data_IF_954029600637
#
_entry.id   IF_954029600637
#
_cell.length_a   1.000
_cell.length_b   1.000
_cell.length_c   1.000
_cell.angle_alpha   90.00
_cell.angle_beta   90.00
_cell.angle_gamma   90.00
#
_symmetry.space_group_name_H-M   'P 1'
#
loop_
_entity.id
_entity.type
_entity.pdbx_description
1 polymer ?
#
# COMPACT_ATOMS: atom_id res chain seq x y z
N UNK A 1 10.91 -8.55 -67.04
CA UNK A 1 9.75 -7.27 -67.77
C UNK A 1 10.21 -5.91 -66.60
N UNK A 2 11.33 -4.78 -67.09
CA UNK A 2 10.83 -3.68 -67.29
C UNK A 2 11.04 -2.41 -66.63
N UNK A 3 11.79 -2.37 -65.43
CA UNK A 3 12.80 -1.15 -65.81
C UNK A 3 11.69 -0.02 -66.01
N UNK A 4 11.90 0.89 -64.76
CA UNK A 4 11.82 1.98 -64.97
C UNK A 4 12.84 3.16 -63.93
N UNK A 5 13.61 3.50 -64.45
CA UNK A 5 14.55 4.41 -64.25
C UNK A 5 13.99 5.70 -64.76
N UNK A 6 13.45 6.75 -63.75
CA UNK A 6 13.48 8.14 -64.44
C UNK A 6 14.45 9.01 -63.17
N UNK A 7 15.59 9.63 -63.76
CA UNK A 7 16.67 10.69 -63.22
C UNK A 7 15.85 11.89 -63.06
N UNK A 8 16.73 12.96 -62.41
CA UNK A 8 16.55 14.49 -62.41
C UNK A 8 16.51 15.04 -61.07
N UNK A 9 16.26 15.93 -60.00
CA UNK A 9 17.75 16.51 -60.34
C UNK A 9 17.34 17.66 -59.52
N UNK A 10 18.97 17.85 -58.43
CA UNK A 10 19.25 19.28 -57.97
C UNK A 10 18.21 20.01 -56.78
N UNK A 11 18.73 20.20 -55.48
CA UNK A 11 18.89 21.71 -55.07
C UNK A 11 18.15 21.45 -53.94
N UNK A 12 18.96 21.67 -52.45
CA UNK A 12 18.39 22.59 -51.46
C UNK A 12 19.55 22.69 -50.11
N UNK A 13 20.05 23.54 -50.27
CA UNK A 13 21.33 23.54 -49.06
C UNK A 13 20.32 24.42 -47.71
N UNK A 14 20.23 23.80 -46.68
CA UNK A 14 20.18 24.64 -45.75
C UNK A 14 21.22 23.73 -44.63
N UNK A 15 22.15 24.84 -44.17
CA UNK A 15 22.83 25.15 -42.93
C UNK A 15 21.80 25.76 -41.94
N UNK A 16 22.09 25.34 -40.79
CA UNK A 16 21.77 25.95 -39.66
C UNK A 16 22.37 25.26 -38.17
N UNK A 17 23.40 25.88 -37.75
CA UNK A 17 23.80 26.16 -36.59
C UNK A 17 23.73 24.97 -34.93
N UNK A 18 24.74 24.49 -34.42
CA UNK A 18 24.98 23.93 -33.35
C UNK A 18 25.39 25.10 -32.53
N UNK A 19 24.69 25.20 -31.48
CA UNK A 19 25.53 24.94 -30.34
C UNK A 19 24.70 24.69 -28.82
N UNK A 20 25.94 24.29 -27.95
CA UNK A 20 26.24 23.10 -26.50
C UNK A 20 25.46 23.43 -25.37
N UNK A 21 24.80 22.60 -24.85
CA UNK A 21 24.19 22.85 -23.71
C UNK A 21 24.20 21.43 -23.31
N UNK A 22 24.98 20.77 -22.06
CA UNK A 22 25.02 19.99 -20.96
C UNK A 22 23.87 20.02 -20.25
N UNK A 23 22.76 18.65 -19.77
CA UNK A 23 22.29 18.34 -19.12
C UNK A 23 22.03 16.63 -18.91
N UNK A 24 23.08 16.42 -18.64
CA UNK A 24 22.77 14.72 -18.22
C UNK A 24 21.75 14.59 -17.27
N UNK A 25 20.87 14.93 -16.85
CA UNK A 25 19.79 14.31 -15.54
C UNK A 25 20.02 12.94 -16.00
N UNK A 26 20.72 12.44 -14.88
CA UNK A 26 20.38 11.24 -14.45
C UNK A 26 18.88 10.73 -13.81
N UNK A 27 18.20 10.65 -14.62
CA UNK A 27 17.05 10.13 -13.98
C UNK A 27 17.19 8.62 -13.96
N UNK A 28 17.08 8.37 -12.20
CA UNK A 28 17.17 7.03 -11.52
C UNK A 28 15.93 6.11 -12.32
N UNK A 29 16.45 5.19 -13.10
CA UNK A 29 15.18 4.31 -13.67
C UNK A 29 15.00 3.46 -12.29
N UNK A 30 14.33 3.56 -11.67
CA UNK A 30 13.58 2.93 -10.44
C UNK A 30 12.93 1.77 -11.82
N UNK A 31 13.53 0.45 -11.64
CA UNK A 31 12.96 -0.99 -12.55
C UNK A 31 11.77 -0.79 -11.47
N UNK A 32 10.73 -0.71 -12.46
CA UNK A 32 9.04 -0.96 -11.97
C UNK A 32 8.85 -2.54 -12.40
N UNK A 33 9.05 -3.90 -11.17
CA UNK A 33 8.69 -4.87 -11.65
C UNK A 33 7.14 -4.87 -12.42
N UNK A 34 7.12 -5.13 -13.45
CA UNK A 34 5.40 -5.65 -14.17
C UNK A 34 5.05 -6.64 -13.65
N UNK A 35 4.07 -6.06 -13.01
CA UNK A 35 2.78 -6.43 -12.22
C UNK A 35 2.75 -6.13 -10.72
N UNK A 36 3.53 -5.76 -10.43
CA UNK A 36 3.06 -5.09 -8.74
C UNK A 36 2.08 -3.58 -8.34
N UNK A 37 2.64 -3.37 -9.19
CA UNK A 37 1.96 -1.72 -9.59
C UNK A 37 0.86 -1.52 -10.31
N UNK A 38 0.14 -1.04 -9.66
CA UNK A 38 -1.58 -0.81 -9.83
C UNK A 38 -2.45 -1.00 -9.01
N UNK A 39 -4.04 -0.80 -9.51
CA UNK A 39 -5.23 -0.67 -9.03
C UNK A 39 -5.11 -2.02 -8.56
N UNK A 40 -5.87 -2.65 -7.33
CA UNK A 40 -6.61 -3.72 -6.82
C UNK A 40 -7.92 -3.75 -6.02
N UNK A 41 -9.14 -4.05 -6.61
CA UNK A 41 -10.60 -3.47 -6.32
C UNK A 41 -10.96 -2.17 -6.69
N UNK A 42 -11.24 -1.56 -5.93
CA UNK A 42 -11.86 -0.08 -6.54
C UNK A 42 -10.57 0.52 -7.04
N UNK A 43 -10.93 1.73 -7.43
CA UNK A 43 -9.90 2.70 -8.38
C UNK A 43 -9.74 3.72 -7.08
N UNK A 44 -8.66 3.45 -6.53
CA UNK A 44 -7.93 4.51 -5.84
C UNK A 44 -7.11 5.98 -6.61
N UNK A 45 -7.87 6.86 -5.85
CA UNK A 45 -6.91 7.63 -6.83
C UNK A 45 -6.02 8.61 -5.85
N UNK A 46 -4.88 8.86 -6.34
CA UNK A 46 -3.69 9.14 -5.26
C UNK A 46 -3.99 10.52 -5.56
N UNK A 47 -5.40 11.12 -4.53
CA UNK A 47 -5.12 12.05 -4.05
C UNK A 47 -5.84 12.36 -2.80
N UNK A 48 -5.93 13.14 -1.65
CA UNK A 48 -6.07 13.39 -0.53
C UNK A 48 -6.26 12.38 0.44
N UNK A 49 -4.77 11.51 0.06
CA UNK A 49 -4.00 10.67 1.09
C UNK A 49 -4.15 11.37 2.31
N UNK A 50 -4.31 10.78 3.35
CA UNK A 50 -3.36 10.79 4.85
C UNK A 50 -2.32 9.90 5.34
N UNK A 51 -1.39 10.46 5.77
CA UNK A 51 -0.14 9.30 6.40
C UNK A 51 -0.80 8.54 7.50
N UNK A 52 -0.01 7.57 7.88
CA UNK A 52 -0.52 6.78 9.00
C UNK A 52 -0.77 7.26 10.50
N UNK A 53 -0.11 8.65 10.94
CA UNK A 53 0.22 9.26 12.02
C UNK A 53 -1.18 9.65 12.16
N UNK A 54 -1.99 10.51 10.71
CA UNK A 54 -3.43 11.23 10.70
C UNK A 54 -4.29 10.00 10.89
N UNK A 55 -4.47 9.34 10.57
CA UNK A 55 -5.22 8.07 11.08
C UNK A 55 -5.72 7.50 12.18
N UNK A 56 -4.21 7.14 12.53
CA UNK A 56 -3.84 6.63 13.97
C UNK A 56 -4.28 7.70 15.00
N UNK A 57 -4.01 8.95 14.78
CA UNK A 57 -4.87 10.14 15.77
C UNK A 57 -6.31 10.61 15.75
N UNK A 58 -7.01 9.69 14.30
CA UNK A 58 -8.28 9.93 13.67
C UNK A 58 -8.90 8.40 15.09
N UNK A 59 -8.35 7.37 14.99
CA UNK A 59 -8.53 6.57 15.56
C UNK A 59 -8.92 6.36 17.14
N UNK A 60 -7.61 7.08 17.51
CA UNK A 60 -7.17 7.83 18.79
C UNK A 60 -8.32 8.21 19.42
N UNK A 61 -9.23 9.42 18.97
CA UNK A 61 -9.52 10.06 19.65
C UNK A 61 -11.35 9.87 19.32
N UNK A 62 -11.34 8.67 18.03
CA UNK A 62 -12.95 9.00 17.73
C UNK A 62 -13.31 7.34 17.62
N UNK A 63 -12.08 6.37 17.31
CA UNK A 63 -12.33 5.36 17.27
C UNK A 63 -12.66 4.52 15.46
N UNK A 64 -12.54 5.24 15.12
CA UNK A 64 -12.76 5.25 13.35
C UNK A 64 -12.09 6.06 12.74
N UNK A 65 -11.59 5.69 11.36
CA UNK A 65 -11.05 6.82 10.36
C UNK A 65 -11.77 6.01 8.88
N UNK A 66 -12.24 7.08 7.99
CA UNK A 66 -13.00 6.77 6.61
C UNK A 66 -12.35 7.51 6.10
N UNK A 67 -11.32 6.93 4.92
CA UNK A 67 -10.49 7.46 3.62
C UNK A 67 -9.69 7.00 3.12
N UNK A 68 -8.90 7.81 2.23
CA UNK A 68 -7.70 6.93 1.74
C UNK A 68 -6.19 7.38 3.21
N UNK A 69 -5.28 6.26 2.90
CA UNK A 69 -3.98 6.23 3.79
C UNK A 69 -2.95 5.51 2.68
N UNK A 70 -1.98 6.38 3.38
CA UNK A 70 -0.43 5.77 2.70
C UNK A 70 0.24 4.78 3.56
N UNK A 71 0.62 3.45 3.32
CA UNK A 71 1.26 3.07 4.17
C UNK A 71 2.38 2.42 3.32
N UNK A 72 3.74 1.45 4.22
CA UNK A 72 3.92 0.70 3.48
C UNK A 72 4.04 -1.07 3.88
N UNK A 73 3.61 -1.64 2.66
CA UNK A 73 3.18 -3.01 3.58
C UNK A 73 4.55 -4.06 4.12
N UNK A 74 4.11 -4.32 5.46
CA UNK A 74 4.89 -4.99 6.50
C UNK A 74 5.22 -6.39 5.70
N UNK A 75 3.59 -7.48 5.49
CA UNK A 75 3.81 -8.11 5.40
C UNK A 75 2.04 -8.77 4.52
N UNK A 76 2.16 -9.26 3.82
CA UNK A 76 1.25 -10.05 2.84
C UNK A 76 1.28 -11.38 3.19
N UNK A 77 -0.40 -11.75 2.61
CA UNK A 77 -0.53 -12.72 3.10
C UNK A 77 0.35 -14.07 2.01
N UNK A 78 0.81 -14.84 1.74
CA UNK A 78 1.84 -15.42 1.22
C UNK A 78 0.80 -16.14 0.13
N UNK A 79 -0.07 -16.81 0.81
CA UNK A 79 -0.96 -18.01 0.05
C UNK A 79 -1.85 -17.71 -1.05
N UNK A 80 -2.57 -16.36 -1.11
CA UNK A 80 -2.64 -15.67 -2.07
C UNK A 80 -3.11 -13.87 -1.75
N UNK A 81 -2.63 -13.67 -1.30
CA UNK A 81 -2.58 -12.05 -0.86
C UNK A 81 -3.93 -11.61 -0.38
N UNK A 82 -4.62 -12.34 0.06
CA UNK A 82 -6.05 -11.92 0.92
C UNK A 82 -6.10 -11.03 2.10
N UNK A 83 -4.96 -10.68 2.37
CA UNK A 83 -5.01 -9.56 3.27
C UNK A 83 -3.09 -8.88 3.53
N UNK A 84 -2.86 -8.01 3.98
CA UNK A 84 -1.45 -7.03 4.06
C UNK A 84 -1.66 -6.76 4.92
N UNK A 85 -0.33 -6.19 5.78
CA UNK A 85 -0.34 -5.01 7.00
C UNK A 85 0.37 -3.91 7.03
N UNK A 86 0.32 -2.74 7.95
CA UNK A 86 0.98 -1.63 7.79
C UNK A 86 1.28 -1.42 9.17
N UNK A 87 2.70 -0.44 9.36
CA UNK A 87 3.20 0.07 11.15
C UNK A 87 2.48 0.95 11.24
N UNK A 88 1.52 0.48 12.65
CA UNK A 88 0.97 2.07 12.92
C UNK A 88 2.43 2.59 13.95
N UNK A 89 1.89 3.99 14.30
CA UNK A 89 2.98 4.83 15.30
C UNK A 89 3.56 4.45 16.24
N UNK A 90 2.98 3.45 16.85
CA UNK A 90 3.03 2.53 18.28
C UNK A 90 3.64 1.06 17.64
N UNK A 91 4.10 0.93 16.88
CA UNK A 91 4.85 -0.14 16.20
C UNK A 91 4.51 -1.17 16.41
N UNK A 92 2.77 -1.38 16.13
CA UNK A 92 2.25 -2.65 15.97
C UNK A 92 1.66 -2.58 14.73
N UNK A 93 1.60 -3.59 14.06
CA UNK A 93 1.18 -4.15 12.53
C UNK A 93 -0.35 -4.28 12.94
N UNK A 94 -1.02 -2.71 11.70
CA UNK A 94 -2.15 -2.95 11.57
C UNK A 94 -2.57 -3.94 10.37
N UNK A 95 -3.62 -5.03 10.86
CA UNK A 95 -3.94 -6.16 9.67
C UNK A 95 -5.38 -4.95 8.68
N UNK A 96 -4.86 -5.67 7.62
CA UNK A 96 -5.83 -4.86 6.17
C UNK A 96 -6.31 -5.61 5.72
N UNK A 97 -7.47 -5.70 5.35
CA UNK A 97 -8.62 -6.91 4.70
C UNK A 97 -9.18 -6.33 3.87
N UNK A 98 -9.89 -7.18 3.01
CA UNK A 98 -9.87 -6.49 1.29
C UNK A 98 -11.80 -6.67 1.74
N UNK A 99 -12.80 -5.93 1.64
CA UNK A 99 -14.13 -5.92 1.35
C UNK A 99 -14.78 -6.83 0.63
N UNK A 100 -15.52 -7.73 1.38
CA UNK A 100 -16.17 -8.74 0.96
C UNK A 100 -14.92 -10.28 0.41
N UNK A 101 -14.14 -10.04 0.55
CA UNK A 101 -12.97 -10.33 0.03
C UNK A 101 -13.00 -10.68 -1.25
N UNK A 102 -13.39 -9.72 -1.68
CA UNK A 102 -13.72 -9.51 -3.53
C UNK A 102 -12.01 -9.28 -4.50
N UNK A 103 -10.84 -8.54 -3.60
CA UNK A 103 -9.95 -8.80 -4.85
C UNK A 103 -8.96 -9.21 -3.56
N UNK A 104 -7.75 -9.53 -4.70
CA UNK A 104 -6.32 -9.74 -4.04
C UNK A 104 -4.90 -8.79 -4.53
N UNK A 105 -4.34 -8.48 -3.79
CA UNK A 105 -3.06 -8.00 -4.21
C UNK A 105 -2.27 -9.61 -4.43
N UNK A 106 -0.78 -8.96 -4.73
CA UNK A 106 0.04 -9.93 -5.51
C UNK A 106 0.87 -10.26 -4.28
N UNK A 107 1.27 -11.72 -4.28
CA UNK A 107 1.74 -11.79 -3.12
C UNK A 107 3.26 -11.76 -2.43
N UNK A 108 3.90 -10.82 -3.12
CA UNK A 108 5.48 -10.12 -3.21
C UNK A 108 5.28 -9.21 -2.96
N UNK A 109 4.58 -8.18 -2.86
CA UNK A 109 3.69 -6.74 -2.77
C UNK A 109 4.46 -6.17 -1.15
N UNK A 110 5.47 -7.03 -0.22
CA UNK A 110 5.85 -6.44 1.09
C UNK A 110 7.24 -5.50 0.79
N UNK A 111 7.20 -4.40 0.93
CA UNK A 111 8.11 -3.37 0.99
C UNK A 111 7.38 -2.06 -0.07
N UNK A 112 6.28 -2.65 -0.86
CA UNK A 112 5.37 -1.45 -1.54
C UNK A 112 4.89 -0.46 -0.79
N UNK A 113 4.69 0.56 -1.40
CA UNK A 113 4.08 1.87 -0.57
C UNK A 113 2.58 1.48 -1.39
N UNK A 114 1.41 1.36 -0.23
CA UNK A 114 -0.11 1.45 -0.52
C UNK A 114 -0.72 1.69 -0.41
N UNK A 115 -1.42 2.78 -1.30
CA UNK A 115 -2.88 3.83 -0.86
C UNK A 115 -3.76 2.81 -0.89
N UNK A 116 -4.71 2.93 0.62
CA UNK A 116 -5.84 2.17 1.25
C UNK A 116 -6.76 2.92 0.82
N UNK A 117 -7.29 3.13 0.04
CA UNK A 117 -9.27 3.45 0.47
C UNK A 117 -10.12 2.02 1.45
N UNK A 118 -10.75 2.84 2.24
CA UNK A 118 -11.73 2.36 3.10
C UNK A 118 -11.66 2.71 4.72
N UNK A 119 -12.04 1.80 5.35
CA UNK A 119 -12.37 2.32 6.85
C UNK A 119 -11.53 1.33 7.77
N UNK A 120 -10.80 2.26 8.45
CA UNK A 120 -9.89 1.70 9.77
C UNK A 120 -10.91 1.95 11.77
N UNK A 121 -11.02 0.98 12.01
CA UNK A 121 -11.26 1.03 13.14
C UNK A 121 -10.27 0.51 14.61
N UNK A 122 -11.08 1.14 15.59
CA UNK A 122 -9.90 0.74 17.09
C UNK A 122 -11.32 0.08 17.70
N UNK A 123 -10.73 -1.08 17.95
CA UNK A 123 -11.52 -2.12 19.12
C UNK A 123 -10.83 -2.17 20.40
N UNK A 124 -11.67 -2.19 21.41
CA UNK A 124 -10.85 -2.19 22.69
C UNK A 124 -11.80 -3.18 23.58
N UNK A 125 -11.30 -4.26 23.95
CA UNK A 125 -11.76 -5.24 25.09
C UNK A 125 -10.65 -5.21 26.55
N UNK A 126 -12.20 -4.85 27.34
CA UNK A 126 -11.63 -4.33 28.38
C UNK A 126 -10.66 -5.74 29.35
N UNK A 127 -10.03 -5.14 30.07
CA UNK A 127 -9.42 -6.56 30.81
C UNK A 127 -9.68 -7.65 31.40
N UNK A 128 -12.04 -7.69 32.23
CA UNK A 128 -12.40 -8.48 33.13
C UNK A 128 -12.88 -9.50 31.64
N UNK A 129 -12.86 -8.94 30.44
CA UNK A 129 -13.50 -9.77 29.11
C UNK A 129 -12.63 -10.49 28.86
N UNK A 130 -11.05 -10.02 28.11
CA UNK A 130 -9.94 -10.91 28.20
C UNK A 130 -9.97 -12.09 29.34
N UNK A 131 -9.90 -11.36 30.38
CA UNK A 131 -9.96 -12.79 31.54
C UNK A 131 -11.10 -14.06 31.67
N UNK A 132 -12.03 -13.26 31.07
CA UNK A 132 -13.37 -14.59 30.84
C UNK A 132 -12.86 -14.95 29.88
N UNK A 133 -12.79 -14.45 28.60
CA UNK A 133 -12.40 -15.20 27.36
C UNK A 133 -11.01 -16.80 27.50
N UNK A 134 -10.17 -15.73 28.33
CA UNK A 134 -8.64 -16.94 28.72
C UNK A 134 -9.56 -18.47 29.72
N UNK A 135 -10.02 -17.78 30.63
CA UNK A 135 -11.36 -19.06 31.56
C UNK A 135 -11.92 -20.03 30.57
N UNK A 136 -12.51 -19.51 29.32
CA UNK A 136 -13.60 -20.25 28.68
C UNK A 136 -12.60 -21.32 27.75
N UNK A 137 -11.73 -20.08 27.30
CA UNK A 137 -10.41 -20.92 26.33
C UNK A 137 -9.78 -21.74 27.33
N UNK A 138 -10.16 -22.50 28.57
CA UNK A 138 -9.75 -23.36 29.58
C UNK A 138 -7.91 -22.88 29.86
N UNK A 139 -7.51 -21.72 30.08
CA UNK A 139 -6.23 -20.88 30.26
C UNK A 139 -6.25 -21.30 31.68
N UNK A 140 -4.73 -21.50 32.29
CA UNK A 140 -4.58 -21.57 33.37
C UNK A 140 -4.81 -20.18 34.68
N UNK A 141 -4.87 -20.36 35.52
CA UNK A 141 -4.94 -19.29 36.45
C UNK A 141 -4.14 -18.60 36.72
N UNK A 142 -2.64 -18.77 36.16
CA UNK A 142 -1.60 -18.02 36.08
C UNK A 142 -1.42 -16.96 34.50
N UNK A 143 -2.08 -18.00 33.41
CA UNK A 143 -2.25 -16.81 32.25
C UNK A 143 -3.34 -15.93 32.67
N UNK A 144 -4.38 -15.85 32.33
CA UNK A 144 -5.40 -15.42 33.40
C UNK A 144 -5.51 -14.31 34.52
N UNK A 145 -4.30 -14.12 35.27
CA UNK A 145 -3.42 -13.03 35.70
C UNK A 145 -3.17 -12.32 35.49
N UNK A 146 -1.73 -12.65 34.28
CA UNK A 146 -1.08 -12.10 33.56
C UNK A 146 -1.70 -10.76 32.81
N UNK A 147 -3.23 -11.14 32.54
CA UNK A 147 -3.97 -10.07 32.14
C UNK A 147 -3.58 -8.75 32.79
N UNK A 148 -2.97 -8.11 32.22
CA UNK A 148 -2.95 -6.41 33.70
C UNK A 148 -3.62 -5.19 32.79
N UNK A 149 -4.21 -5.87 31.60
CA UNK A 149 -5.13 -4.38 30.97
C UNK A 149 -5.70 -4.21 30.13
N UNK A 150 -6.25 -3.54 29.67
CA UNK A 150 -7.13 -3.66 27.77
C UNK A 150 -6.85 -4.43 27.03
N UNK A 151 -6.92 -4.43 26.13
CA UNK A 151 -6.18 -5.08 24.66
C UNK A 151 -7.08 -3.79 23.75
N UNK A 152 -6.20 -3.00 22.61
CA UNK A 152 -6.55 -2.24 21.93
C UNK A 152 -6.52 -3.68 20.68
N UNK A 153 -7.50 -3.26 19.48
CA UNK A 153 -7.00 -3.87 18.25
C UNK A 153 -7.54 -2.78 16.95
N UNK A 154 -6.42 -3.05 16.43
CA UNK A 154 -6.62 -1.83 15.06
C UNK A 154 -7.01 -2.62 13.91
N UNK A 155 -8.19 -2.43 13.23
CA UNK A 155 -8.68 -3.10 11.85
C UNK A 155 -8.37 -2.09 10.51
N UNK A 156 -8.27 -2.59 9.49
CA UNK A 156 -8.74 -2.06 8.12
C UNK A 156 -9.44 -2.62 7.36
N UNK A 157 -10.32 -2.56 6.83
CA UNK A 157 -10.98 -3.06 6.00
C UNK A 157 -10.91 -1.89 4.76
N UNK A 158 -10.52 -2.23 3.53
CA UNK A 158 -10.35 -1.57 2.23
C UNK A 158 -10.90 -2.07 0.92
N UNK A 159 -11.59 -0.91 0.31
CA UNK A 159 -12.55 -1.05 -0.73
C UNK A 159 -11.57 -1.27 -1.92
N UNK A 160 -10.32 -0.19 -2.04
CA UNK A 160 -9.26 -0.96 -2.93
C UNK A 160 -7.80 -0.45 -2.39
N UNK A 161 -7.21 -0.78 -3.45
CA UNK A 161 -5.77 -1.02 -3.24
C UNK A 161 -4.83 -0.15 -4.20
N UNK A 162 -4.07 0.77 -3.95
CA UNK A 162 -3.37 1.72 -4.88
C UNK A 162 -2.00 1.01 -4.76
N UNK A 163 -1.25 0.24 -5.17
CA UNK A 163 0.21 -0.40 -5.37
C UNK A 163 1.27 0.66 -6.22
N UNK A 164 2.03 0.98 -5.34
CA UNK A 164 3.16 2.43 -5.75
C UNK A 164 4.64 1.17 -5.66
N UNK A 165 5.39 2.35 -6.35
CA UNK A 165 6.95 1.26 -6.42
C UNK A 165 7.73 1.20 -4.60
N UNK A 166 8.32 -0.19 -4.77
CA UNK A 166 8.74 -0.44 -3.87
C UNK A 166 9.54 0.54 -3.26
N UNK A 167 9.49 0.79 -1.71
CA UNK A 167 10.59 2.19 -1.03
C UNK A 167 12.07 1.42 -1.39
N UNK A 168 12.68 1.91 -1.89
CA UNK A 168 14.43 1.49 -1.62
C UNK A 168 14.92 1.52 -0.50
N UNK A 169 15.08 0.52 0.13
CA UNK A 169 16.15 0.07 1.77
C UNK A 169 17.78 0.47 1.00
#
# INVERSE_FOLDING_TARGET
>A
MKQIITFCLAGGLLLSACDTGSSVNSDATTEETPGIVGNYGETVADENVANVQTMFAALNESGSFEGKVVGEIKEVCKSKGCWLSIELPNGELMRVTFKDYGFFVPTDSKGHLAVLEGRATKTTTSKETLRHYAEDAGKSAEEVEAIQGPKEEFTFEADGVLLKSAIAS
#
